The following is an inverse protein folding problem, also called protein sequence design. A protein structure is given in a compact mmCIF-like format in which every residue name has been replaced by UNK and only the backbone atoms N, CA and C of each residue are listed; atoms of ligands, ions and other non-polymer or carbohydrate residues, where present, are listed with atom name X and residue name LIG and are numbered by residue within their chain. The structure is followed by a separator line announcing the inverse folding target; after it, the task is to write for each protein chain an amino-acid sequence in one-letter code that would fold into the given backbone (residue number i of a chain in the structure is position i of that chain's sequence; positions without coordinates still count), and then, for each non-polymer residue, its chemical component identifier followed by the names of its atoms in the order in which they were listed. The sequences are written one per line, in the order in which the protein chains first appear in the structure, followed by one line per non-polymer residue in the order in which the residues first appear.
data_IF_170568902425
#
_entry.id   IF_170568902425
#
_cell.length_a   1.000
_cell.length_b   1.000
_cell.length_c   1.000
_cell.angle_alpha   90.00
_cell.angle_beta   90.00
_cell.angle_gamma   90.00
#
_symmetry.space_group_name_H-M   'P 1'
#
loop_
_entity.id
_entity.type
_entity.pdbx_description
1 polymer ?
#
# COMPACT_ATOMS: atom_id res chain seq x y z
N UNK A 1 5.05 -0.36 18.44
CA UNK A 1 3.56 0.24 17.88
C UNK A 1 2.07 -1.35 18.15
N UNK A 2 0.98 -0.97 18.61
CA UNK A 2 0.26 -2.08 19.19
C UNK A 2 -0.48 -1.97 17.89
N UNK A 3 -1.13 -3.47 17.42
CA UNK A 3 -1.85 -3.74 16.37
C UNK A 3 -3.46 -4.65 16.93
N UNK A 4 -4.14 -3.35 16.51
CA UNK A 4 -5.66 -4.35 17.19
C UNK A 4 -6.63 -4.69 16.12
N UNK A 5 -6.56 -5.52 15.66
CA UNK A 5 -7.93 -6.26 15.22
C UNK A 5 -8.88 -6.23 15.78
N UNK A 6 -10.20 -5.49 14.83
CA UNK A 6 -11.46 -5.52 15.13
C UNK A 6 -12.51 -5.74 14.57
N UNK A 7 -13.82 -6.00 14.62
CA UNK A 7 -14.68 -6.93 13.99
C UNK A 7 -15.90 -6.05 13.85
N UNK A 8 -16.85 -5.88 13.06
CA UNK A 8 -18.25 -5.23 13.64
C UNK A 8 -19.48 -6.07 14.31
N UNK A 9 -19.84 -5.94 15.29
CA UNK A 9 -20.23 -4.79 16.47
C UNK A 9 -19.00 -4.60 16.64
N UNK A 10 -18.65 -3.19 17.17
CA UNK A 10 -17.09 -3.40 18.42
C UNK A 10 -17.46 -4.33 19.29
N UNK A 11 -16.72 -4.80 19.62
CA UNK A 11 -16.66 -5.17 21.52
C UNK A 11 -15.82 -3.42 22.35
N UNK A 12 -16.86 -4.32 23.50
CA UNK A 12 -16.34 -3.05 24.22
C UNK A 12 -15.54 -3.06 25.22
N UNK A 13 -14.30 -4.66 24.91
CA UNK A 13 -12.98 -4.39 25.11
C UNK A 13 -12.06 -3.74 24.68
N UNK A 14 -12.41 -3.47 23.55
CA UNK A 14 -10.95 -2.27 22.57
C UNK A 14 -11.58 -0.76 23.21
N UNK A 15 -13.32 -0.67 23.35
CA UNK A 15 -13.16 0.94 23.77
C UNK A 15 -13.25 1.25 24.95
N UNK A 16 -12.92 0.70 26.59
CA UNK A 16 -12.50 0.38 27.24
C UNK A 16 -10.85 0.82 27.71
N UNK A 17 -10.38 0.11 26.89
CA UNK A 17 -8.70 -0.09 26.82
C UNK A 17 -8.24 1.02 25.54
N UNK A 18 -8.92 1.90 25.28
CA UNK A 18 -8.83 2.67 24.41
C UNK A 18 -7.91 4.35 24.68
N UNK A 19 -7.27 4.81 24.37
CA UNK A 19 -6.83 6.26 24.93
C UNK A 19 -7.26 7.02 24.04
N UNK A 20 -7.33 8.39 24.16
CA UNK A 20 -7.64 9.70 24.04
C UNK A 20 -6.53 10.00 22.64
N UNK A 21 -7.25 9.87 21.48
CA UNK A 21 -5.89 10.06 20.60
C UNK A 21 -6.80 10.84 19.44
N UNK A 22 -5.25 10.86 18.44
CA UNK A 22 -5.56 11.45 16.79
C UNK A 22 -5.62 10.41 15.91
N UNK A 23 -6.37 10.74 15.37
CA UNK A 23 -7.22 9.24 14.10
C UNK A 23 -6.81 9.74 12.94
N UNK A 24 -6.06 9.27 12.07
CA UNK A 24 -6.05 9.39 10.45
C UNK A 24 -6.83 8.27 9.98
N UNK A 25 -7.70 8.27 9.21
CA UNK A 25 -8.55 7.29 8.72
C UNK A 25 -8.13 7.43 7.12
N UNK A 26 -8.08 5.96 6.59
CA UNK A 26 -7.52 6.06 5.41
C UNK A 26 -7.75 4.20 5.46
N UNK A 27 -7.63 3.22 3.65
CA UNK A 27 -7.27 2.26 3.78
C UNK A 27 -5.89 2.34 3.73
N UNK A 28 -4.78 3.23 3.04
CA UNK A 28 -3.44 3.27 3.35
C UNK A 28 -2.39 2.20 2.23
N UNK A 29 -3.29 1.41 1.27
CA UNK A 29 -2.59 0.89 0.09
C UNK A 29 -1.17 1.89 -0.57
N UNK A 30 -0.30 1.38 -0.18
CA UNK A 30 0.99 1.29 -0.72
C UNK A 30 1.66 2.48 0.76
N UNK A 31 0.98 2.98 1.30
CA UNK A 31 1.93 4.07 2.21
C UNK A 31 2.41 5.16 1.32
N UNK A 32 1.84 6.15 0.55
CA UNK A 32 2.31 6.61 -0.15
C UNK A 32 3.01 8.25 0.31
N UNK A 33 4.08 8.91 -0.45
CA UNK A 33 3.90 10.39 0.24
C UNK A 33 2.67 10.85 0.59
N UNK A 34 1.45 11.14 -0.05
CA UNK A 34 0.68 11.64 0.16
C UNK A 34 -0.30 10.88 1.65
N UNK A 35 0.16 9.52 1.58
CA UNK A 35 -0.14 8.47 2.79
C UNK A 35 0.69 9.16 4.22
N UNK A 36 1.73 9.35 4.11
CA UNK A 36 2.97 9.64 4.80
C UNK A 36 2.88 10.88 5.43
N UNK A 37 2.39 11.85 4.67
CA UNK A 37 1.99 13.14 4.74
C UNK A 37 0.65 13.58 5.57
N UNK A 38 0.02 13.02 5.64
CA UNK A 38 -1.16 12.82 6.69
C UNK A 38 -1.26 11.69 7.64
N UNK A 39 -0.51 11.05 7.63
CA UNK A 39 0.16 10.59 8.83
C UNK A 39 1.22 11.36 9.71
N UNK A 40 2.27 12.06 8.85
CA UNK A 40 2.69 13.15 9.93
C UNK A 40 2.19 14.26 10.33
N UNK A 41 1.41 14.91 9.48
CA UNK A 41 0.19 15.63 10.09
C UNK A 41 -0.04 15.59 11.30
N UNK A 42 -1.12 14.28 11.43
CA UNK A 42 -2.01 13.98 12.48
C UNK A 42 -0.89 13.35 13.93
N UNK A 43 0.29 13.41 13.60
CA UNK A 43 1.42 12.80 14.89
C UNK A 43 2.20 14.60 15.08
N UNK A 44 1.75 15.61 14.01
CA UNK A 44 2.23 16.51 14.46
C UNK A 44 0.85 17.51 15.36
N UNK A 45 -0.22 17.37 15.15
CA UNK A 45 -1.47 17.10 16.07
C UNK A 45 -1.67 16.95 17.25
N UNK A 46 -1.15 15.17 17.38
CA UNK A 46 -0.70 14.28 18.65
C UNK A 46 -0.28 14.72 19.48
N UNK A 47 1.19 15.41 18.98
CA UNK A 47 2.02 16.12 19.73
C UNK A 47 1.88 16.90 20.62
N UNK A 48 1.10 18.47 19.21
CA UNK A 48 0.40 19.45 20.20
C UNK A 48 -0.54 18.99 21.33
N UNK A 49 -1.33 18.19 21.25
CA UNK A 49 -2.59 17.93 22.21
C UNK A 49 -2.13 16.74 23.09
N UNK A 50 -1.26 16.56 23.63
CA UNK A 50 -0.09 15.49 24.24
C UNK A 50 -1.17 14.01 24.11
N UNK A 51 -2.08 13.45 22.88
CA UNK A 51 -2.53 12.81 22.53
C UNK A 51 -1.40 11.43 21.99
N UNK A 52 -2.38 10.11 22.09
CA UNK A 52 -1.62 9.45 20.76
C UNK A 52 -1.39 9.18 19.64
N UNK A 53 -1.19 9.01 19.17
CA UNK A 53 -0.82 8.50 17.14
C UNK A 53 -1.41 7.52 17.10
N UNK A 54 -3.50 7.45 16.32
CA UNK A 54 -3.70 6.01 15.86
C UNK A 54 -4.05 6.25 14.08
N UNK A 55 -3.56 5.20 13.77
CA UNK A 55 -4.07 4.54 12.37
C UNK A 55 -5.24 3.74 12.54
N UNK A 56 -6.40 4.54 11.61
CA UNK A 56 -7.45 3.17 11.34
C UNK A 56 -7.13 2.55 9.50
N UNK A 57 -7.20 1.34 9.77
CA UNK A 57 -7.13 0.96 8.07
C UNK A 57 -8.12 -0.16 8.44
N UNK A 58 -8.68 -0.80 7.09
CA UNK A 58 -9.30 -1.78 6.49
C UNK A 58 -8.77 -2.69 6.09
N UNK A 59 -9.40 -3.98 6.39
CA UNK A 59 -9.20 -5.32 6.02
C UNK A 59 -9.76 -6.12 5.74
N UNK A 60 -10.34 -6.95 4.49
CA UNK A 60 -9.90 -6.94 3.55
C UNK A 60 -9.83 -5.48 2.56
N UNK A 61 -9.84 -5.30 1.37
CA UNK A 61 -10.12 -4.24 0.67
C UNK A 61 -11.44 -4.03 0.51
N UNK A 62 -12.09 -2.84 0.86
CA UNK A 62 -13.72 -2.50 0.46
C UNK A 62 -13.95 -3.30 -0.53
N UNK A 63 -13.78 -2.80 -1.94
CA UNK A 63 -13.63 -3.67 -2.74
C UNK A 63 -13.93 -5.08 -2.98
N UNK A 64 -13.26 -6.19 -2.67
CA UNK A 64 -13.21 -7.21 -2.44
C UNK A 64 -14.88 -7.94 -1.64
N UNK A 65 -15.20 -6.84 -1.33
CA UNK A 65 -16.23 -7.12 -0.24
C UNK A 65 -18.08 -6.55 -1.10
N UNK A 66 -17.59 -5.54 -1.42
CA UNK A 66 -18.81 -4.63 -2.04
C UNK A 66 -18.76 -4.79 -3.08
N UNK A 67 -17.98 -5.12 -4.36
CA UNK A 67 -17.67 -5.67 -5.64
C UNK A 67 -18.01 -6.73 -5.89
N UNK A 68 -18.57 -6.96 -7.36
CA UNK A 68 -18.97 -8.35 -7.90
C UNK A 68 -17.65 -9.56 -8.35
N UNK A 69 -16.52 -8.96 -7.96
CA UNK A 69 -15.46 -9.63 -8.54
C UNK A 69 -14.53 -10.08 -6.99
N UNK A 70 -15.01 -11.52 -7.32
CA UNK A 70 -14.56 -12.40 -6.14
C UNK A 70 -12.72 -13.01 -6.18
N UNK A 71 -11.97 -12.12 -7.50
CA UNK A 71 -10.71 -11.97 -7.21
C UNK A 71 -9.84 -12.07 -6.22
N UNK A 72 -8.81 -12.69 -5.59
CA UNK A 72 -8.20 -12.08 -4.59
C UNK A 72 -7.87 -10.83 -4.29
N UNK A 73 -7.39 -9.62 -4.26
CA UNK A 73 -7.12 -8.08 -4.35
C UNK A 73 -5.91 -8.56 -3.87
N UNK A 74 -4.99 -7.72 -4.28
CA UNK A 74 -3.61 -7.46 -4.50
C UNK A 74 -3.04 -6.47 -4.04
N UNK A 75 -2.44 -6.23 -2.91
CA UNK A 75 -1.75 -4.84 -2.49
C UNK A 75 -0.41 -4.15 -2.81
N UNK A 76 -0.77 -3.04 -2.88
CA UNK A 76 0.93 -2.46 -3.39
C UNK A 76 1.34 -2.75 -1.99
N UNK A 77 1.08 -2.97 -0.82
CA UNK A 77 1.55 -3.12 0.80
C UNK A 77 0.43 -4.16 1.21
N UNK A 78 1.06 -5.12 1.54
CA UNK A 78 0.14 -5.94 1.97
C UNK A 78 0.00 -5.93 3.79
N UNK A 79 -0.68 -5.87 4.63
CA UNK A 79 -1.24 -5.72 5.92
C UNK A 79 0.21 -5.44 7.13
N UNK A 80 1.14 -6.63 6.99
CA UNK A 80 1.92 -6.87 7.63
C UNK A 80 3.21 -5.91 6.99
N UNK A 81 3.29 -5.64 5.89
CA UNK A 81 4.32 -4.92 5.19
C UNK A 81 3.61 -2.97 5.79
N UNK A 82 2.61 -3.05 5.68
CA UNK A 82 1.79 -2.05 6.13
C UNK A 82 2.04 -1.84 7.53
N UNK A 83 1.91 -2.18 8.56
CA UNK A 83 2.35 -2.28 9.64
C UNK A 83 3.74 -1.77 10.02
N UNK A 84 4.55 -2.69 9.25
CA UNK A 84 6.04 -2.29 9.61
C UNK A 84 5.99 -0.35 9.24
N UNK A 85 5.32 -0.61 7.75
CA UNK A 85 5.70 1.43 7.79
C UNK A 85 5.14 2.43 8.66
N UNK A 86 3.52 1.98 9.32
CA UNK A 86 2.86 2.47 9.99
C UNK A 86 3.88 2.49 11.73
N UNK A 87 4.72 1.57 11.80
CA UNK A 87 5.57 1.29 13.00
C UNK A 87 6.96 2.85 12.66
N UNK A 88 7.43 2.74 11.52
CA UNK A 88 8.69 3.45 11.02
C UNK A 88 7.92 5.14 11.22
N UNK A 89 6.72 5.39 10.78
CA UNK A 89 6.46 6.42 10.93
C UNK A 89 5.84 6.97 12.04
N UNK A 90 6.04 6.05 13.25
CA UNK A 90 5.96 6.56 15.32
C UNK A 90 4.59 6.17 15.67
N UNK A 91 3.73 5.70 14.18
CA UNK A 91 2.49 5.38 14.75
C UNK A 91 2.30 4.41 15.90
N UNK A 92 1.02 4.85 17.63
CA UNK A 92 1.47 4.19 18.42
C UNK A 92 0.60 2.83 18.54
N UNK A 93 -0.65 3.07 17.55
CA UNK A 93 -1.78 1.76 17.61
C UNK A 93 -1.80 1.89 16.21
N UNK A 94 -1.96 0.82 15.71
CA UNK A 94 -2.49 0.50 14.16
C UNK A 94 -3.96 -0.05 14.68
N UNK A 95 -5.23 0.44 14.06
CA UNK A 95 -6.66 -0.52 14.07
C UNK A 95 -6.99 -0.83 13.00
N UNK A 96 -6.96 -2.36 12.97
CA UNK A 96 -7.31 -2.85 11.53
C UNK A 96 -8.68 -3.44 11.40
N UNK A 97 -9.67 -3.04 11.00
CA UNK A 97 -11.07 -2.93 11.29
C UNK A 97 -11.35 -3.83 10.33
N UNK A 98 -11.60 -5.15 10.25
CA UNK A 98 -12.24 -6.58 9.40
C UNK A 98 -13.63 -5.49 8.64
N UNK A 99 -13.02 -5.14 7.27
CA UNK A 99 -14.26 -4.60 6.32
C UNK A 99 -14.95 -6.09 5.76
N UNK A 100 -16.21 -6.32 6.82
CA UNK A 100 -17.26 -7.26 6.19
C UNK A 100 -18.18 -6.87 5.63
N UNK A 101 -19.47 -7.72 5.11
CA UNK A 101 -20.67 -7.24 4.97
C UNK A 101 -20.92 -6.64 6.22
N UNK A 102 -21.18 -6.84 7.07
CA UNK A 102 -21.97 -5.77 8.61
C UNK A 102 -21.33 -4.89 8.07
N UNK A 103 -20.15 -4.90 8.27
CA UNK A 103 -19.21 -3.47 8.50
C UNK A 103 -19.70 -2.56 7.23
N UNK A 104 -19.59 -2.77 6.21
CA UNK A 104 -20.26 -2.42 4.93
C UNK A 104 -21.67 -1.61 4.93
N UNK A 105 -22.25 -2.15 5.58
CA UNK A 105 -23.85 -1.96 5.91
C UNK A 105 -23.79 -0.43 7.09
N UNK A 106 -22.64 -0.45 7.86
CA UNK A 106 -22.80 0.63 8.55
C UNK A 106 -23.48 2.25 8.52
N UNK A 107 -23.94 2.64 9.22
CA UNK A 107 -24.24 4.20 8.88
C UNK A 107 -23.13 4.93 9.09
N UNK A 108 -23.18 6.33 8.22
CA UNK A 108 -22.40 7.44 8.81
C UNK A 108 -22.30 7.45 9.92
N UNK A 109 -23.87 8.03 10.67
CA UNK A 109 -23.67 8.46 11.91
C UNK A 109 -23.37 7.26 12.97
N UNK A 110 -23.37 5.37 12.73
CA UNK A 110 -23.06 4.48 13.04
C UNK A 110 -21.42 4.46 13.57
N UNK A 111 -20.72 4.77 11.96
CA UNK A 111 -19.30 4.81 11.77
C UNK A 111 -18.92 5.76 12.80
N UNK A 112 -19.28 7.28 13.11
CA UNK A 112 -18.53 7.66 14.43
C UNK A 112 -19.09 7.81 15.51
N UNK A 113 -20.14 7.02 16.20
CA UNK A 113 -20.95 6.78 17.54
C UNK A 113 -19.90 5.75 17.47
N UNK A 114 -19.93 4.47 17.00
CA UNK A 114 -19.49 2.86 17.37
C UNK A 114 -17.71 2.67 17.43
N UNK A 115 -17.25 3.64 15.95
CA UNK A 115 -15.53 3.48 15.80
C UNK A 115 -15.10 4.71 16.20
N UNK A 116 -15.57 5.84 16.05
CA UNK A 116 -14.18 7.41 16.19
C UNK A 116 -14.47 7.39 17.83
N UNK A 117 -16.29 7.52 18.35
CA UNK A 117 -16.17 8.01 19.40
C UNK A 117 -15.90 6.73 20.81
N UNK A 118 -15.92 5.11 20.27
CA UNK A 118 -15.41 4.35 20.77
C UNK A 118 -13.90 4.08 20.93
N UNK A 119 -12.93 4.88 20.18
CA UNK A 119 -11.39 4.78 20.03
C UNK A 119 -11.05 5.85 20.54
N UNK A 120 -11.92 6.93 21.33
CA UNK A 120 -12.00 8.17 21.52
C UNK A 120 -11.01 8.74 21.45
N UNK A 121 -11.70 9.30 19.27
CA UNK A 121 -11.06 10.36 18.72
C UNK A 121 -10.81 11.39 19.33
N UNK A 122 -10.07 12.22 19.58
CA UNK A 122 -10.40 13.48 20.11
C UNK A 122 -9.84 14.41 18.81
N UNK A 123 -9.71 14.21 17.56
CA UNK A 123 -9.21 14.62 16.32
C UNK A 123 -9.04 13.70 14.98
N UNK A 124 -9.94 13.54 14.34
CA UNK A 124 -10.08 12.70 13.38
C UNK A 124 -8.66 13.63 11.92
N UNK A 125 -8.04 12.92 11.07
CA UNK A 125 -7.77 13.52 10.08
C UNK A 125 -7.61 12.83 8.88
N UNK A 126 -8.47 12.60 7.70
CA UNK A 126 -8.63 12.47 6.63
C UNK A 126 -8.46 13.17 5.10
N UNK A 127 -8.02 12.74 4.48
CA UNK A 127 -7.76 13.13 2.63
C UNK A 127 -9.22 13.79 2.27
N UNK A 128 -9.19 14.71 1.39
CA UNK A 128 -9.96 15.66 0.74
C UNK A 128 -11.55 14.69 -0.09
N UNK A 129 -10.86 13.00 -0.23
CA UNK A 129 -11.79 12.29 -0.97
C UNK A 129 -11.98 11.43 -0.01
N UNK A 130 -11.97 11.61 1.13
CA UNK A 130 -11.85 10.34 1.94
C UNK A 130 -13.90 10.11 2.23
N UNK A 131 -14.60 8.84 2.07
CA UNK A 131 -15.83 8.68 1.95
C UNK A 131 -15.71 7.27 2.86
N UNK A 132 -16.73 7.32 3.78
CA UNK A 132 -17.16 6.13 4.97
C UNK A 132 -18.93 5.69 5.32
N UNK A 133 -19.68 4.72 5.99
CA UNK A 133 -20.17 4.50 6.36
C UNK A 133 -21.04 3.77 4.79
N UNK A 134 -22.13 3.29 4.56
CA UNK A 134 -22.85 2.38 3.76
C UNK A 134 -22.45 3.28 2.68
N UNK A 135 -21.92 2.37 0.68
CA UNK A 135 -22.18 3.22 0.21
C UNK A 135 -21.42 4.49 -0.31
N UNK A 136 -20.26 4.63 1.11
CA UNK A 136 -19.74 5.32 1.11
C UNK A 136 -20.62 7.16 1.22
N UNK A 137 -21.85 7.02 1.88
CA UNK A 137 -22.08 8.27 1.71
C UNK A 137 -22.04 9.40 2.99
N UNK A 138 -21.07 9.46 3.83
CA UNK A 138 -20.48 10.40 4.31
C UNK A 138 -19.31 10.53 3.99
N UNK A 139 -18.72 11.76 4.38
CA UNK A 139 -18.01 12.33 3.49
C UNK A 139 -17.09 13.14 4.81
N UNK A 140 -16.15 14.18 4.33
CA UNK A 140 -15.45 15.04 5.27
C UNK A 140 -16.48 16.16 5.75
N UNK A 141 -17.44 16.70 5.32
CA UNK A 141 -18.41 17.56 5.43
C UNK A 141 -19.64 16.83 6.26
N UNK A 142 -19.96 15.88 6.40
CA UNK A 142 -20.93 14.81 7.19
C UNK A 142 -19.73 14.97 8.47
N UNK A 143 -18.40 14.39 8.17
CA UNK A 143 -17.80 14.35 9.15
C UNK A 143 -17.78 15.75 10.29
N UNK A 144 -17.90 16.61 9.44
CA UNK A 144 -17.12 17.86 10.98
C UNK A 144 -18.64 17.88 11.24
N UNK A 145 -19.70 17.83 10.41
CA UNK A 145 -21.24 18.06 11.29
C UNK A 145 -21.28 17.23 12.37
N UNK A 146 -20.97 16.15 12.31
CA UNK A 146 -21.95 14.88 12.75
C UNK A 146 -20.80 14.93 13.96
N UNK A 147 -19.72 14.94 13.67
CA UNK A 147 -18.16 14.29 14.84
C UNK A 147 -18.28 15.90 15.38
N UNK A 148 -18.77 17.20 15.50
CA UNK A 148 -18.29 18.48 16.25
C UNK A 148 -19.03 18.38 17.46
N UNK A 149 -19.38 17.82 18.12
CA UNK A 149 -19.68 17.38 19.63
C UNK A 149 -18.39 16.52 20.54
N UNK A 150 -17.57 15.79 19.27
CA UNK A 150 -17.00 14.51 20.19
C UNK A 150 -15.35 14.47 19.96
N UNK A 151 -15.05 15.27 18.66
CA UNK A 151 -13.94 15.16 18.13
C UNK A 151 -13.37 16.68 17.08
N UNK A 152 -12.17 17.03 16.77
CA UNK A 152 -11.94 18.10 15.84
C UNK A 152 -11.63 17.35 14.52
N UNK A 153 -11.90 17.87 13.39
CA UNK A 153 -11.58 17.05 12.21
C UNK A 153 -10.05 18.13 10.98
N UNK A 154 -9.72 17.34 10.63
CA UNK A 154 -8.87 18.27 9.87
C UNK A 154 -8.53 17.65 8.28
N UNK A 155 -8.74 18.32 7.45
CA UNK A 155 -8.67 17.75 5.80
C UNK A 155 -7.31 18.09 5.68
N UNK A 156 -6.92 17.00 4.83
CA UNK A 156 -5.59 17.12 4.34
C UNK A 156 -5.96 17.19 3.00
N UNK A 157 -5.18 18.78 1.93
CA UNK A 157 -5.56 18.62 0.71
C UNK A 157 -4.78 18.00 0.20
N UNK A 158 -4.78 17.63 -1.21
CA UNK A 158 -4.18 17.20 -2.16
C UNK A 158 -3.04 16.88 -2.10
N UNK A 159 -2.35 15.84 -1.99
CA UNK A 159 -1.32 16.04 -2.19
C UNK A 159 -0.55 15.60 -4.04
N UNK A 160 0.43 16.60 -4.15
CA UNK A 160 0.73 16.68 -5.39
C UNK A 160 2.30 16.48 -5.82
N UNK A 161 2.94 16.05 -6.83
CA UNK A 161 4.12 16.10 -7.12
C UNK A 161 4.27 16.19 -8.98
N UNK A 162 4.84 17.28 -8.83
CA UNK A 162 5.04 17.84 -10.61
C UNK A 162 3.48 18.21 -11.63
N UNK A 163 2.28 18.41 -10.63
CA UNK A 163 1.34 18.82 -11.07
C UNK A 163 0.63 17.58 -10.90
N UNK A 164 1.06 16.26 -10.27
CA UNK A 164 0.24 15.00 -10.50
C UNK A 164 -0.26 14.79 -8.99
N UNK A 165 -1.28 14.09 -9.10
CA UNK A 165 -1.88 13.50 -7.59
C UNK A 165 -1.59 12.41 -7.08
N UNK A 166 -0.74 12.30 -6.28
CA UNK A 166 -0.17 10.67 -5.53
C UNK A 166 -1.28 10.53 -4.95
N UNK A 167 -1.32 8.74 -5.24
CA UNK A 167 -2.57 8.30 -5.21
C UNK A 167 -2.09 6.69 -5.80
N UNK A 168 -2.77 5.70 -4.72
CA UNK A 168 -2.57 3.97 -4.88
C UNK A 168 -2.77 3.77 -6.62
N UNK A 169 -4.12 4.55 -6.87
CA UNK A 169 -4.30 4.60 -8.45
C UNK A 169 -3.22 4.56 -9.09
N UNK A 170 -2.15 5.93 -9.40
CA UNK A 170 -1.40 6.25 -9.82
C UNK A 170 -0.28 4.85 -9.86
N UNK A 171 -0.10 4.60 -8.60
CA UNK A 171 0.85 3.67 -7.98
C UNK A 171 0.71 2.32 -8.76
N UNK A 172 -0.31 1.63 -8.86
CA UNK A 172 -1.05 0.77 -9.64
C UNK A 172 -0.89 0.62 -11.23
N UNK A 173 -0.93 1.82 -11.33
CA UNK A 173 -1.10 1.86 -13.17
C UNK A 173 0.64 1.69 -13.58
N UNK A 174 1.67 2.14 -12.78
CA UNK A 174 3.17 2.49 -12.86
C UNK A 174 3.71 1.09 -12.85
N UNK A 175 3.29 0.51 -11.74
CA UNK A 175 3.79 -1.38 -11.46
C UNK A 175 3.06 -1.76 -13.07
N UNK A 176 1.22 -1.87 -13.10
CA UNK A 176 1.11 -2.33 -14.40
C UNK A 176 1.57 -2.41 -15.53
N UNK A 177 2.06 -1.06 -15.52
CA UNK A 177 3.34 -0.55 -17.06
C UNK A 177 4.53 -1.31 -16.45
N UNK A 178 5.28 -1.55 -15.53
CA UNK A 178 6.69 -1.87 -15.57
C UNK A 178 7.94 -0.81 -15.28
N UNK A 179 6.78 0.85 -14.46
CA UNK A 179 7.55 1.85 -14.89
C UNK A 179 8.23 1.99 -13.23
N UNK A 180 8.97 1.12 -12.77
CA UNK A 180 9.12 1.20 -11.92
C UNK A 180 10.32 2.14 -10.98
N UNK A 181 10.94 2.59 -11.95
CA UNK A 181 11.97 3.77 -12.15
C UNK A 181 11.49 4.79 -11.81
N UNK A 182 10.17 5.41 -11.79
CA UNK A 182 9.15 6.05 -11.50
C UNK A 182 8.70 6.31 -10.36
N UNK A 183 8.46 4.26 -9.35
CA UNK A 183 7.74 4.46 -8.55
C UNK A 183 8.27 5.48 -7.36
N UNK A 184 9.46 5.20 -7.15
CA UNK A 184 10.43 6.44 -5.38
C UNK A 184 9.98 7.72 -5.63
N UNK A 185 9.43 8.55 -6.66
CA UNK A 185 8.91 9.65 -6.39
C UNK A 185 7.56 9.52 -5.99
N UNK A 186 6.73 8.60 -6.06
CA UNK A 186 5.45 8.76 -5.62
C UNK A 186 5.42 7.89 -4.22
N UNK A 187 6.12 6.73 -4.01
CA UNK A 187 6.14 6.08 -3.04
C UNK A 187 7.46 6.43 -1.97
N UNK A 188 8.38 7.26 -2.19
CA UNK A 188 9.59 7.39 -1.57
C UNK A 188 9.95 6.29 -1.38
N UNK A 189 10.01 5.08 -2.00
CA UNK A 189 10.68 4.08 -2.01
C UNK A 189 10.61 3.07 -3.30
N UNK A 190 11.16 2.34 -3.29
CA UNK A 190 11.27 1.20 -4.77
C UNK A 190 9.90 0.41 -3.80
N UNK A 191 9.23 -0.02 -5.48
CA UNK A 191 8.15 -1.27 -4.90
C UNK A 191 8.69 -2.41 -4.62
N UNK A 192 8.27 -2.85 -3.65
CA UNK A 192 9.09 -4.39 -3.11
C UNK A 192 7.78 -5.66 -2.88
N UNK A 193 7.93 -6.25 -3.23
CA UNK A 193 7.21 -7.77 -2.97
C UNK A 193 8.01 -8.62 -2.11
N UNK A 194 7.20 -9.71 -2.14
CA UNK A 194 7.79 -10.77 -1.13
C UNK A 194 7.94 -12.03 -1.96
N UNK A 195 8.38 -12.83 -1.82
CA UNK A 195 8.76 -14.16 -2.52
C UNK A 195 9.34 -15.32 -1.60
N UNK A 196 9.18 -16.61 -2.12
CA UNK A 196 9.37 -17.86 -1.61
C UNK A 196 11.05 -18.10 -2.61
N UNK A 197 11.72 -18.65 -2.25
CA UNK A 197 12.94 -19.14 -2.82
C UNK A 197 12.49 -20.76 -3.23
N UNK A 198 12.15 -21.13 -4.17
CA UNK A 198 12.08 -22.46 -4.86
C UNK A 198 13.76 -23.56 -4.64
N UNK A 199 14.37 -22.64 -5.70
CA UNK A 199 15.30 -23.63 -6.44
C UNK A 199 16.25 -22.46 -6.18
N UNK A 200 17.85 -22.51 -5.98
CA UNK A 200 18.81 -22.30 -6.45
C UNK A 200 19.83 -23.00 -7.14
N UNK A 201 20.77 -22.40 -8.32
CA UNK A 201 21.80 -23.16 -8.63
C UNK A 201 22.82 -21.86 -9.33
N UNK A 202 23.50 -22.17 -8.53
CA UNK A 202 24.79 -21.21 -8.20
C UNK A 202 24.05 -19.39 -8.31
N UNK A 203 24.02 -18.94 -9.34
CA UNK A 203 23.65 -17.25 -9.29
C UNK A 203 22.54 -17.24 -9.92
N UNK A 204 21.84 -18.67 -9.95
CA UNK A 204 20.43 -18.57 -10.62
C UNK A 204 19.69 -19.06 -9.34
N UNK A 205 18.12 -18.28 -9.23
CA UNK A 205 17.20 -18.58 -8.69
C UNK A 205 15.93 -18.14 -8.72
N UNK A 206 15.06 -19.61 -8.31
CA UNK A 206 14.25 -19.43 -9.00
C UNK A 206 12.40 -19.12 -7.41
N UNK A 207 11.90 -18.04 -8.04
CA UNK A 207 11.11 -17.14 -6.56
C UNK A 207 9.55 -17.42 -7.27
N UNK A 208 8.75 -18.00 -6.13
CA UNK A 208 7.46 -17.60 -6.66
C UNK A 208 6.90 -16.65 -5.16
N UNK A 209 6.58 -15.55 -5.87
CA UNK A 209 5.92 -14.37 -5.43
C UNK A 209 5.12 -14.28 -4.97
N UNK A 210 4.63 -13.82 -3.80
CA UNK A 210 3.32 -13.89 -2.58
C UNK A 210 2.13 -13.41 -3.39
N UNK A 211 1.07 -13.96 -3.06
CA UNK A 211 -0.69 -13.89 -3.68
C UNK A 211 -0.77 -12.11 -2.83
N UNK A 212 -0.40 -12.15 -2.16
CA UNK A 212 -0.76 -10.75 -1.65
C UNK A 212 -0.03 -9.17 -1.97
N UNK A 213 0.69 -9.61 -3.19
CA UNK A 213 1.76 -8.40 -3.92
C UNK A 213 0.71 -8.35 -5.11
N UNK A 214 0.76 -6.85 -5.46
CA UNK A 214 0.76 -6.93 -7.12
C UNK A 214 2.59 -7.45 -7.61
N UNK A 215 2.06 -8.19 -8.85
CA UNK A 215 3.07 -9.12 -9.95
C UNK A 215 3.02 -8.06 -10.62
N UNK A 216 4.60 -7.58 -10.89
CA UNK A 216 5.11 -7.33 -12.05
C UNK A 216 4.81 -7.86 -13.51
N UNK A 217 4.11 -6.74 -14.44
CA UNK A 217 3.66 -7.30 -15.64
C UNK A 217 5.30 -8.54 -16.10
N UNK A 218 5.15 -9.05 -17.55
CA UNK A 218 5.77 -10.45 -17.66
C UNK A 218 7.27 -8.85 -18.60
N UNK A 219 8.25 -9.44 -18.64
CA UNK A 219 9.42 -8.08 -18.50
C UNK A 219 10.87 -9.01 -17.97
N UNK A 220 11.72 -8.14 -18.20
CA UNK A 220 13.57 -8.10 -17.57
C UNK A 220 13.69 -6.87 -16.75
N UNK A 221 13.82 -7.03 -15.52
CA UNK A 221 13.79 -5.92 -14.43
C UNK A 221 15.16 -5.94 -13.67
N UNK A 222 15.81 -5.03 -13.23
CA UNK A 222 16.69 -4.92 -12.29
C UNK A 222 16.32 -4.69 -11.00
N UNK A 223 16.40 -5.56 -10.45
CA UNK A 223 16.00 -5.84 -8.91
C UNK A 223 17.41 -5.74 -7.83
N UNK A 224 16.67 -5.42 -6.76
CA UNK A 224 18.03 -5.68 -5.61
C UNK A 224 17.48 -6.63 -4.23
N UNK A 225 17.59 -7.20 -3.54
CA UNK A 225 17.30 -7.85 -2.63
C UNK A 225 18.61 -7.67 -1.49
N UNK A 226 17.33 -7.84 -0.23
CA UNK A 226 18.41 -7.45 0.86
C UNK A 226 18.34 -8.78 1.78
N UNK A 227 19.30 -9.28 2.02
CA UNK A 227 20.01 -10.38 3.15
C UNK A 227 20.55 -9.52 4.29
N UNK A 228 20.78 -10.49 5.58
CA UNK A 228 21.49 -10.32 6.13
C UNK A 228 22.36 -9.89 6.15
N UNK A 229 23.32 -8.42 5.94
CA UNK A 229 24.55 -7.88 6.02
C UNK A 229 24.85 -7.48 4.72
N UNK A 230 24.23 -8.10 3.57
CA UNK A 230 24.18 -8.04 2.04
C UNK A 230 23.07 -7.43 1.43
N UNK A 231 23.68 -6.43 -0.01
CA UNK A 231 22.85 -6.13 -0.76
C UNK A 231 23.28 -6.79 -2.17
N UNK A 232 22.28 -7.76 -2.87
CA UNK A 232 22.70 -8.30 -4.12
C UNK A 232 21.79 -7.90 -5.35
N UNK A 233 22.16 -7.34 -5.88
CA UNK A 233 21.84 -6.61 -7.59
C UNK A 233 22.03 -7.96 -8.15
N UNK A 234 20.59 -8.15 -9.04
CA UNK A 234 20.59 -8.98 -10.15
C UNK A 234 19.28 -8.38 -11.16
N UNK A 235 19.10 -9.49 -12.04
CA UNK A 235 18.16 -9.29 -12.66
C UNK A 235 16.76 -10.38 -12.77
N UNK A 236 15.64 -10.24 -12.79
CA UNK A 236 14.48 -10.90 -12.11
C UNK A 236 13.79 -10.72 -13.93
N UNK A 237 13.47 -11.98 -14.58
CA UNK A 237 12.91 -12.05 -15.63
C UNK A 237 11.66 -13.20 -15.40
N UNK A 238 10.50 -13.34 -15.83
CA UNK A 238 8.77 -14.16 -15.69
C UNK A 238 9.34 -15.38 -16.33
N UNK A 239 9.02 -16.43 -15.86
CA UNK A 239 9.11 -18.02 -16.08
C UNK A 239 7.47 -17.85 -16.84
N UNK A 240 7.89 -17.99 -18.38
CA UNK A 240 6.37 -18.10 -19.49
C UNK A 240 6.00 -19.73 -19.51
N UNK A 241 6.13 -20.76 -18.47
CA UNK A 241 5.64 -21.97 -18.50
C UNK A 241 4.43 -22.50 -18.86
N UNK A 242 3.60 -21.50 -18.55
CA UNK A 242 1.37 -21.61 -19.07
C UNK A 242 1.46 -22.10 -17.37
N UNK A 243 1.87 -22.19 -16.54
CA UNK A 243 1.34 -22.97 -15.70
C UNK A 243 1.50 -21.75 -13.87
N UNK A 244 2.69 -20.80 -13.81
CA UNK A 244 2.44 -20.09 -12.72
C UNK A 244 3.00 -18.37 -13.29
N UNK A 245 1.85 -17.53 -13.43
CA UNK A 245 2.69 -16.59 -13.56
C UNK A 245 2.96 -15.08 -12.47
N UNK A 246 3.50 -16.21 -11.26
CA UNK A 246 3.97 -15.85 -10.31
C UNK A 246 5.46 -16.51 -9.89
N UNK A 247 6.04 -17.06 -10.59
CA UNK A 247 7.23 -17.69 -10.77
C UNK A 247 8.50 -16.95 -11.59
N UNK A 248 9.65 -16.32 -10.69
CA UNK A 248 10.71 -15.44 -11.54
C UNK A 248 11.82 -16.30 -11.57
N UNK A 249 12.83 -16.25 -12.76
CA UNK A 249 13.81 -16.02 -12.46
C UNK A 249 14.98 -15.23 -12.12
N UNK A 250 15.46 -15.52 -11.06
CA UNK A 250 16.60 -14.69 -10.71
C UNK A 250 17.81 -14.27 -11.00
N UNK A 251 18.91 -13.42 -11.62
CA UNK A 251 20.07 -13.86 -11.80
C UNK A 251 20.75 -13.20 -10.78
N UNK A 252 21.92 -13.23 -10.25
CA UNK A 252 22.88 -12.65 -9.68
C UNK A 252 24.44 -12.50 -10.42
N UNK A 253 25.14 -11.85 -9.61
CA UNK A 253 26.44 -11.62 -10.29
C UNK A 253 27.37 -12.36 -9.54
N UNK A 254 27.01 -12.55 -7.97
CA UNK A 254 27.53 -13.74 -6.78
C UNK A 254 26.41 -14.87 -6.89
N UNK A 255 27.34 -15.70 -6.22
CA UNK A 255 26.62 -16.89 -5.35
C UNK A 255 25.28 -15.97 -4.55
N UNK A 256 24.18 -16.96 -4.37
CA UNK A 256 23.19 -16.91 -3.61
C UNK A 256 23.07 -17.31 -2.33
N UNK A 257 23.10 -16.91 -0.91
CA UNK A 257 23.37 -17.49 -0.03
C UNK A 257 22.38 -18.66 0.51
N UNK A 258 20.72 -18.58 0.32
CA UNK A 258 19.72 -19.16 0.67
C UNK A 258 18.53 -19.76 0.13
N UNK A 259 18.60 -21.12 0.30
CA UNK A 259 17.30 -22.00 0.00
C UNK A 259 16.45 -21.61 1.16
N UNK A 260 15.38 -21.68 0.36
CA UNK A 260 13.98 -21.97 1.43
C UNK A 260 13.37 -20.93 2.27
N UNK A 261 13.80 -19.38 2.44
CA UNK A 261 14.00 -18.68 2.63
C UNK A 261 13.13 -17.57 2.01
N UNK A 262 12.14 -16.79 2.55
CA UNK A 262 11.51 -15.19 2.53
C UNK A 262 12.03 -14.74 1.77
N UNK A 263 12.08 -13.96 1.12
CA UNK A 263 12.79 -12.51 0.47
C UNK A 263 11.95 -11.07 0.03
N UNK A 264 12.83 -10.30 0.24
CA UNK A 264 11.81 -9.08 0.01
C UNK A 264 12.58 -8.59 -1.10
N UNK A 265 11.87 -8.54 -2.61
CA UNK A 265 12.75 -8.11 -4.14
C UNK A 265 11.91 -6.75 -4.19
N UNK A 266 13.05 -5.85 -4.28
CA UNK A 266 13.01 -4.29 -4.64
C UNK A 266 13.15 -4.14 -6.32
N UNK A 267 11.96 -3.64 -6.76
CA UNK A 267 11.96 -3.55 -8.41
C UNK A 267 12.39 -2.17 -8.73
N UNK A 268 13.25 -2.12 -9.08
CA UNK A 268 14.63 -1.18 -9.53
C UNK A 268 13.45 -0.11 -11.19
N UNK A 269 14.14 -0.83 -11.85
CA UNK A 269 13.62 -0.54 -13.22
C UNK A 269 13.96 -1.42 -14.32
N UNK A 270 13.36 -1.63 -15.68
CA UNK A 270 13.32 -2.29 -17.15
C UNK A 270 14.63 -2.25 -16.97
N UNK A 271 15.55 -3.62 -17.20
CA UNK A 271 15.94 -3.69 -17.91
C UNK A 271 16.91 -3.08 -18.95
N UNK A 272 18.52 -2.53 -19.24
CA UNK A 272 18.78 -1.44 -20.26
C UNK A 272 18.57 -2.19 -21.65
N UNK A 273 19.03 -3.47 -21.66
CA UNK A 273 18.31 -4.06 -23.24
C UNK A 273 17.23 -4.15 -23.67
N UNK A 274 16.39 -3.78 -23.07
CA UNK A 274 14.75 -4.02 -23.54
C UNK A 274 14.48 -2.33 -23.98
N UNK A 275 15.35 -1.60 -22.88
CA UNK A 275 14.81 0.32 -23.16
C UNK A 275 15.44 0.14 -24.44
N UNK A 276 16.55 0.42 -25.19
CA UNK A 276 16.96 0.26 -26.60
C UNK A 276 16.31 0.03 -27.34
N UNK A 277 15.94 -1.79 -27.24
CA UNK A 277 15.02 -1.80 -28.59
C UNK A 277 13.45 -1.66 -28.86
N UNK A 278 13.06 -1.31 -27.49
CA UNK A 278 11.85 -0.34 -27.63
C UNK A 278 12.15 1.30 -28.05
N UNK A 279 13.26 1.44 -27.42
CA UNK A 279 13.33 3.12 -28.29
C UNK A 279 13.67 3.12 -29.95
N UNK A 280 14.19 1.96 -30.28
CA UNK A 280 14.23 2.10 -31.63
C UNK A 280 13.30 1.25 -32.41
N UNK A 281 12.66 0.93 -31.84
CA UNK A 281 10.74 0.22 -32.80
C UNK A 281 10.14 1.64 -32.67
N UNK A 282 10.03 2.65 -31.53
CA UNK A 282 9.67 3.62 -31.59
C UNK A 282 9.79 4.88 -32.73
N UNK A 283 11.22 4.97 -32.61
CA UNK A 283 11.84 5.42 -33.75
C UNK A 283 11.52 5.28 -35.31
N UNK A 284 11.56 3.72 -35.44
CA UNK A 284 11.15 3.30 -36.41
C UNK A 284 9.44 3.26 -36.46
N UNK A 285 9.02 3.37 -35.79
CA UNK A 285 7.37 3.44 -35.78
C UNK A 285 7.03 4.71 -36.62
N UNK A 286 7.33 5.83 -35.66
CA UNK A 286 7.58 7.63 -36.24
C UNK A 286 8.16 7.56 -37.25
N UNK A 287 8.94 7.39 -37.88
CA UNK A 287 9.71 7.55 -39.18
C UNK A 287 8.79 6.59 -40.45
N UNK A 288 8.23 5.82 -40.00
CA UNK A 288 6.93 5.02 -40.84
C UNK A 288 6.40 6.16 -41.01
N UNK A 289 5.54 6.65 -39.74
CA UNK A 289 4.12 7.45 -39.82
C UNK A 289 4.60 9.19 -40.70
N UNK A 290 6.27 9.12 -40.82
CA UNK A 290 6.36 10.30 -41.48
C UNK A 290 6.78 10.25 -42.79
N UNK A 291 6.53 9.45 -43.52
CA UNK A 291 6.83 8.83 -44.77
C UNK A 291 5.79 8.68 -45.78
N UNK A 292 4.88 8.81 -44.84
CA UNK A 292 3.17 9.21 -45.79
C UNK A 292 2.71 10.48 -45.55
#
# INVERSE_FOLDING_TARGET
MDIIHVQHPLSSIYTAEAEPCVLPLGFFDGVHLGHQELINLAKRIAKQQDLKLAVMTFFPHPKQIIGNDQTPQTYITPLEQKAKLMQDLGVDTLIVVNFDSAFAHLSPSGFIEDYLCGFKCKHAVAGFDFRYGHKGKGNLETLKIEGKRFFEVTEMKKFEIDHEKVSSTKLRNLIAEGRFAEIPAYLGSYFESQGTIDSIDNQHVIVTLSEAFLTPPPGEYLIEIQTEGYVHEGIAHQIMDGSFQRSWHLHFNDSFPCKGKKIHIKWKSESIKKSKQMKDRRAKSIAKVQAF
#
